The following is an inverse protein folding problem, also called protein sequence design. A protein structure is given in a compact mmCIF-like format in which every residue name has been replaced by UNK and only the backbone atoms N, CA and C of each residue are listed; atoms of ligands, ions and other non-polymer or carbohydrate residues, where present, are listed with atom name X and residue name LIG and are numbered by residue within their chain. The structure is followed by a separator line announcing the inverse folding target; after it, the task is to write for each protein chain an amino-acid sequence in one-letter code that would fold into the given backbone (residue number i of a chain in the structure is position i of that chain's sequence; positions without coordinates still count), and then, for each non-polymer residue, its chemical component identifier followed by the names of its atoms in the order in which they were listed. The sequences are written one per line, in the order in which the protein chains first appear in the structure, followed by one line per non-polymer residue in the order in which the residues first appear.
data_IF_434056587323
#
_entry.id   IF_434056587323
#
_cell.length_a   1.000
_cell.length_b   1.000
_cell.length_c   1.000
_cell.angle_alpha   90.00
_cell.angle_beta   90.00
_cell.angle_gamma   90.00
#
_symmetry.space_group_name_H-M   'P 1'
#
loop_
_entity.id
_entity.type
_entity.pdbx_description
1 polymer ?
#
# COMPACT_ATOMS: atom_id res chain seq x y z
N UNK A 1 16.54 12.42 -17.46
CA UNK A 1 16.35 10.99 -17.26
C UNK A 1 16.70 10.80 -15.92
N UNK A 2 15.25 11.16 -15.51
CA UNK A 2 14.72 10.47 -13.98
C UNK A 2 15.22 9.70 -13.43
N UNK A 3 16.11 9.70 -12.15
CA UNK A 3 16.14 8.43 -11.61
C UNK A 3 15.49 8.48 -10.31
N UNK A 4 14.21 9.13 -10.58
CA UNK A 4 13.17 8.70 -9.57
C UNK A 4 12.45 7.56 -10.34
N UNK A 5 12.39 7.24 -11.20
CA UNK A 5 11.65 6.20 -12.53
C UNK A 5 12.28 4.46 -11.76
N UNK A 6 13.48 4.58 -11.44
CA UNK A 6 13.71 3.37 -11.66
C UNK A 6 13.64 2.51 -9.98
N UNK A 7 13.72 3.41 -9.06
CA UNK A 7 13.30 2.46 -7.73
C UNK A 7 12.27 2.10 -7.81
N UNK A 8 11.26 2.96 -8.38
CA UNK A 8 9.71 2.45 -8.30
C UNK A 8 9.53 1.49 -9.05
N UNK A 9 10.29 1.69 -10.12
CA UNK A 9 9.97 0.17 -11.02
C UNK A 9 10.46 -1.25 -10.92
N UNK A 10 11.78 -1.24 -9.80
CA UNK A 10 12.55 -2.11 -8.76
C UNK A 10 11.33 -2.47 -7.56
N UNK A 11 10.42 -1.21 -6.87
CA UNK A 11 9.71 -1.94 -6.29
C UNK A 11 8.17 -2.88 -6.12
N UNK A 12 8.03 -2.16 -7.90
CA UNK A 12 7.29 -2.65 -8.22
C UNK A 12 7.61 -4.58 -8.68
N UNK A 13 8.65 -4.99 -9.17
CA UNK A 13 8.95 -6.41 -9.69
C UNK A 13 9.44 -6.69 -8.21
N UNK A 14 9.51 -6.22 -7.04
CA UNK A 14 9.84 -6.92 -5.84
C UNK A 14 8.05 -7.38 -5.73
N UNK A 15 7.43 -6.41 -5.56
CA UNK A 15 5.58 -6.74 -5.14
C UNK A 15 5.09 -7.67 -6.30
N UNK A 16 5.88 -8.09 -7.71
CA UNK A 16 5.00 -9.08 -8.47
C UNK A 16 5.52 -10.09 -8.07
N UNK A 17 6.91 -9.92 -7.89
CA UNK A 17 7.76 -11.42 -7.43
C UNK A 17 6.73 -11.80 -6.47
N UNK A 18 6.54 -10.67 -5.01
CA UNK A 18 6.00 -11.62 -3.95
C UNK A 18 4.26 -11.88 -4.24
N UNK A 19 4.05 -10.97 -5.50
CA UNK A 19 2.19 -11.88 -5.68
C UNK A 19 2.36 -13.16 -5.78
N UNK A 20 3.55 -13.59 -7.08
CA UNK A 20 3.66 -14.93 -7.70
C UNK A 20 4.89 -15.97 -6.45
N UNK A 21 5.10 -15.35 -5.38
CA UNK A 21 5.67 -16.09 -4.17
C UNK A 21 4.68 -17.80 -3.56
N UNK A 22 3.26 -17.26 -3.96
CA UNK A 22 2.86 -17.89 -2.81
C UNK A 22 1.99 -17.34 -1.24
N UNK A 23 3.77 -16.60 -0.87
CA UNK A 23 3.60 -16.15 0.32
C UNK A 23 2.69 -15.01 1.24
N UNK A 24 1.53 -14.60 -0.17
CA UNK A 24 0.52 -13.65 0.19
C UNK A 24 -0.43 -14.53 0.74
N UNK A 25 -0.61 -16.26 0.17
CA UNK A 25 -1.72 -17.18 0.37
C UNK A 25 -1.44 -17.47 2.35
N UNK A 26 -0.23 -17.74 2.70
CA UNK A 26 0.35 -17.65 3.75
C UNK A 26 -0.17 -17.25 5.15
N UNK A 27 -0.64 -16.10 4.58
CA UNK A 27 -0.82 -14.76 5.52
C UNK A 27 -2.03 -14.32 5.56
N UNK A 28 -2.92 -15.35 5.22
CA UNK A 28 -4.35 -14.37 4.63
C UNK A 28 -5.21 -15.14 6.07
N UNK A 29 -4.73 -16.20 6.70
CA UNK A 29 -5.47 -16.93 8.38
C UNK A 29 -5.30 -15.28 9.12
N UNK A 30 -4.03 -14.98 9.22
CA UNK A 30 -3.30 -13.68 10.08
C UNK A 30 -4.00 -12.36 9.60
N UNK A 31 -4.42 -11.96 8.57
CA UNK A 31 -4.74 -10.79 7.90
C UNK A 31 -6.55 -10.93 8.42
N UNK A 32 -7.07 -12.09 8.40
CA UNK A 32 -8.27 -12.10 8.77
C UNK A 32 -8.52 -11.92 10.41
N UNK A 33 -7.31 -12.68 11.39
CA UNK A 33 -7.85 -12.70 12.85
C UNK A 33 -7.44 -11.15 13.20
N UNK A 34 -6.47 -10.60 12.12
CA UNK A 34 -5.81 -8.61 12.13
C UNK A 34 -7.37 -8.06 11.86
N UNK A 35 -8.01 -8.24 11.30
CA UNK A 35 -8.81 -7.82 10.85
C UNK A 35 -10.50 -7.72 11.87
N UNK A 36 -10.34 -9.04 12.59
CA UNK A 36 -11.16 -9.10 13.34
C UNK A 36 -11.23 -8.69 14.70
N UNK A 37 -9.84 -8.85 14.68
CA UNK A 37 -8.92 -8.61 16.69
C UNK A 37 -9.71 -6.95 16.36
N UNK A 38 -8.78 -5.69 15.08
CA UNK A 38 -9.25 -4.15 14.87
C UNK A 38 -10.45 -4.09 15.22
N UNK A 39 -11.57 -4.52 14.42
CA UNK A 39 -12.94 -4.67 14.39
C UNK A 39 -13.60 -4.40 16.02
N UNK A 40 -13.16 -5.45 16.83
CA UNK A 40 -13.78 -5.95 18.01
C UNK A 40 -13.07 -4.98 18.76
N UNK A 41 -11.49 -3.90 18.58
CA UNK A 41 -11.48 -2.95 19.23
C UNK A 41 -12.03 -1.39 19.11
N UNK A 42 -12.16 -0.94 17.97
CA UNK A 42 -12.79 -0.25 17.36
C UNK A 42 -13.41 0.77 18.90
N UNK A 43 -14.58 -0.11 19.16
CA UNK A 43 -15.52 0.92 19.85
C UNK A 43 -14.91 0.92 21.49
N UNK A 44 -13.79 0.23 21.76
CA UNK A 44 -12.98 0.46 22.80
C UNK A 44 -12.13 1.03 23.18
N UNK A 45 -11.26 1.03 22.00
CA UNK A 45 -10.34 2.75 21.43
C UNK A 45 -11.09 3.77 21.85
N UNK A 46 -12.19 4.08 20.96
CA UNK A 46 -13.16 5.33 21.04
C UNK A 46 -13.63 5.62 22.70
N UNK A 47 -14.31 4.52 23.28
CA UNK A 47 -14.67 4.58 24.27
C UNK A 47 -13.55 4.70 25.20
N UNK A 48 -12.36 4.82 25.31
CA UNK A 48 -11.17 4.91 25.63
C UNK A 48 -10.72 6.43 25.29
N UNK A 49 -11.07 7.02 24.43
CA UNK A 49 -10.70 8.25 23.90
C UNK A 49 -11.31 9.38 24.66
N UNK A 50 -12.98 8.97 24.47
CA UNK A 50 -14.18 9.79 25.29
C UNK A 50 -14.00 9.78 26.49
N UNK A 51 -13.55 9.15 27.39
CA UNK A 51 -13.90 9.04 28.91
C UNK A 51 -14.44 8.00 29.54
N UNK A 52 -15.24 7.36 28.35
CA UNK A 52 -16.50 6.69 28.63
C UNK A 52 -15.67 5.23 29.40
N UNK A 53 -14.74 4.45 28.72
CA UNK A 53 -13.86 2.93 29.27
C UNK A 53 -12.34 4.00 30.40
N UNK A 54 -12.41 3.78 31.20
CA UNK A 54 -11.07 3.52 31.76
C UNK A 54 -9.88 2.90 30.45
N UNK A 55 -8.07 3.47 31.43
CA UNK A 55 -7.16 2.36 30.49
C UNK A 55 -7.68 0.64 31.21
N UNK A 56 -7.68 0.19 32.35
CA UNK A 56 -8.11 -1.22 32.93
C UNK A 56 -9.10 -1.78 31.77
N UNK A 57 -9.76 -1.22 31.49
CA UNK A 57 -10.56 -1.76 30.50
C UNK A 57 -10.23 -1.93 29.41
N UNK A 58 -9.65 -0.66 28.97
CA UNK A 58 -8.95 -0.50 27.60
C UNK A 58 -7.49 -1.89 26.99
N UNK A 59 -7.19 -2.38 28.39
CA UNK A 59 -5.69 -3.56 28.46
C UNK A 59 -6.46 -4.46 28.28
N UNK A 60 -7.79 -5.11 29.20
CA UNK A 60 -8.38 -6.09 29.25
C UNK A 60 -8.67 -6.91 28.23
N UNK A 61 -9.28 -5.42 27.28
CA UNK A 61 -9.82 -6.13 26.19
C UNK A 61 -8.92 -6.29 24.71
N UNK A 62 -7.78 -5.36 24.80
CA UNK A 62 -6.54 -5.72 24.31
C UNK A 62 -5.86 -6.95 24.09
N UNK A 63 -5.78 -7.24 25.80
CA UNK A 63 -5.20 -8.42 26.29
C UNK A 63 -6.12 -9.71 25.28
N UNK A 64 -7.50 -9.84 25.61
CA UNK A 64 -8.62 -10.73 25.12
C UNK A 64 -8.07 -10.74 23.64
N UNK A 65 -8.54 -9.44 22.70
CA UNK A 65 -8.18 -9.72 21.55
C UNK A 65 -7.25 -10.35 20.86
N UNK A 66 -5.39 -10.10 21.46
CA UNK A 66 -4.83 -10.97 21.35
C UNK A 66 -4.11 -12.07 21.43
N UNK A 67 -5.35 -12.67 22.48
CA UNK A 67 -5.32 -14.10 22.80
C UNK A 67 -6.14 -14.88 21.91
N UNK A 68 -7.10 -14.17 21.26
CA UNK A 68 -7.81 -14.59 20.56
C UNK A 68 -7.46 -14.45 18.95
N UNK A 69 -6.69 -13.45 18.31
CA UNK A 69 -6.05 -13.54 17.50
C UNK A 69 -4.67 -14.54 17.07
N UNK A 70 -4.29 -15.28 18.16
CA UNK A 70 -3.35 -15.99 18.54
C UNK A 70 -2.08 -15.03 18.46
N UNK A 71 -2.15 -13.97 19.32
CA UNK A 71 -1.49 -13.08 19.44
C UNK A 71 -1.09 -12.64 18.11
N UNK A 72 -1.26 -12.78 17.32
CA UNK A 72 -0.89 -11.61 15.71
C UNK A 72 -1.40 -10.40 15.90
N UNK A 73 -2.82 -9.84 16.70
CA UNK A 73 -3.21 -8.65 16.92
C UNK A 73 -3.69 -8.36 18.25
N UNK A 74 -4.14 -7.44 19.17
CA UNK A 74 -2.22 -6.64 19.58
C UNK A 74 -1.20 -7.71 19.63
N UNK A 75 -0.27 -7.39 19.29
CA UNK A 75 1.04 -8.34 19.43
C UNK A 75 1.20 -8.49 20.87
N UNK A 76 2.08 -9.27 21.23
CA UNK A 76 2.60 -9.10 22.61
C UNK A 76 3.46 -8.54 22.96
N UNK A 77 4.01 -7.67 22.73
CA UNK A 77 4.88 -6.72 22.68
C UNK A 77 3.88 -5.62 23.19
N UNK A 78 3.02 -5.08 22.62
CA UNK A 78 1.54 -4.42 23.08
C UNK A 78 0.92 -4.60 24.74
N UNK A 79 1.05 -6.06 24.36
CA UNK A 79 0.45 -6.27 25.81
C UNK A 79 1.31 -6.53 27.01
N UNK A 80 2.79 -6.86 26.87
CA UNK A 80 3.70 -6.14 28.12
C UNK A 80 3.83 -4.57 28.14
N UNK A 81 4.00 -4.13 26.95
CA UNK A 81 4.15 -2.38 27.65
C UNK A 81 2.61 -1.94 28.22
N UNK A 82 2.05 -2.04 27.58
CA UNK A 82 0.51 -1.92 28.82
C UNK A 82 0.58 -2.40 30.31
N UNK A 83 0.99 -3.25 30.56
CA UNK A 83 1.18 -4.23 31.80
C UNK A 83 2.25 -3.50 32.29
N UNK A 84 3.25 -3.05 31.66
CA UNK A 84 4.56 -2.32 32.56
C UNK A 84 4.15 -1.08 32.99
N UNK A 85 3.30 -0.19 32.34
CA UNK A 85 2.81 0.98 32.11
C UNK A 85 1.85 1.04 33.59
N UNK A 86 1.05 -0.15 33.97
CA UNK A 86 0.12 0.12 34.49
C UNK A 86 0.77 -0.91 36.16
N UNK A 87 1.76 -0.82 36.20
CA UNK A 87 2.50 -0.99 37.16
C UNK A 87 3.77 -0.06 37.79
N UNK A 88 4.06 0.78 36.96
CA UNK A 88 5.33 1.58 36.99
C UNK A 88 4.97 3.09 36.61
N UNK A 89 3.46 3.37 36.51
CA UNK A 89 3.38 4.92 36.39
C UNK A 89 1.85 5.32 36.75
N UNK A 90 1.49 6.16 37.86
CA UNK A 90 0.50 6.74 38.61
C UNK A 90 -0.70 6.72 37.14
N UNK A 91 -1.68 6.42 37.61
CA UNK A 91 -3.09 5.80 36.02
C UNK A 91 -3.30 7.26 36.22
N UNK A 92 -3.28 8.45 37.01
CA UNK A 92 -3.57 9.85 37.46
C UNK A 92 -2.61 10.63 36.33
N UNK A 93 -1.77 10.06 35.94
CA UNK A 93 -0.59 10.76 35.11
C UNK A 93 -0.54 10.52 33.84
N UNK A 94 -0.37 8.43 34.00
CA UNK A 94 -0.57 8.09 32.43
C UNK A 94 -2.06 8.38 31.65
N UNK A 95 -3.17 8.05 32.16
CA UNK A 95 -4.38 8.12 31.37
C UNK A 95 -4.47 9.00 30.44
N UNK A 96 -4.60 10.01 31.41
CA UNK A 96 -4.91 11.54 30.33
C UNK A 96 -3.54 12.03 29.65
N UNK A 97 -2.41 11.33 29.51
CA UNK A 97 -1.18 11.75 29.28
C UNK A 97 -1.66 10.32 27.30
N UNK A 98 -1.73 9.04 28.02
CA UNK A 98 -1.86 7.97 26.77
C UNK A 98 -3.27 8.97 25.40
N UNK A 99 -4.66 8.87 26.79
CA UNK A 99 -5.44 9.28 25.78
C UNK A 99 -5.50 10.56 24.51
N UNK A 100 -4.51 11.42 25.45
CA UNK A 100 -3.88 12.26 24.46
C UNK A 100 -2.90 12.28 23.00
N UNK A 101 -1.76 11.27 23.19
CA UNK A 101 -1.37 10.74 22.48
C UNK A 101 -1.88 9.54 21.63
N UNK A 102 -3.33 8.86 22.23
CA UNK A 102 -3.96 8.10 21.04
C UNK A 102 -4.85 8.61 20.37
N UNK A 103 -4.94 9.91 20.44
CA UNK A 103 -5.89 10.53 19.33
C UNK A 103 -5.47 10.23 18.19
N UNK A 104 -6.09 10.27 17.14
CA UNK A 104 -5.82 9.86 15.43
C UNK A 104 -4.47 11.00 14.88
N UNK A 105 -3.66 11.45 14.44
CA UNK A 105 -2.71 11.84 14.30
C UNK A 105 -3.48 12.42 13.02
N UNK A 106 -3.09 13.94 12.24
CA UNK A 106 -3.53 14.19 10.88
C UNK A 106 -2.67 13.57 9.65
N UNK A 107 -1.17 13.39 10.31
CA UNK A 107 -0.10 13.33 9.51
C UNK A 107 1.32 12.39 10.65
N UNK A 108 2.11 12.30 9.97
CA UNK A 108 3.33 11.95 10.53
C UNK A 108 3.71 13.03 11.73
N UNK A 109 3.83 14.16 11.17
CA UNK A 109 4.68 14.91 12.27
C UNK A 109 4.14 15.53 13.49
N UNK A 110 3.03 15.23 13.40
CA UNK A 110 1.46 15.17 14.65
C UNK A 110 2.14 13.77 16.05
N UNK A 111 2.35 12.95 14.75
CA UNK A 111 2.21 11.50 15.34
C UNK A 111 3.79 11.61 15.98
N UNK A 112 4.48 12.20 15.37
CA UNK A 112 5.96 12.07 16.31
C UNK A 112 5.84 13.00 17.19
N UNK A 113 5.04 14.30 17.03
CA UNK A 113 4.78 15.42 18.34
C UNK A 113 4.18 14.19 19.70
N UNK A 114 3.24 13.78 19.24
CA UNK A 114 1.98 12.64 20.36
C UNK A 114 3.26 11.59 21.13
N UNK A 115 4.43 11.20 20.22
CA UNK A 115 5.14 10.03 21.28
C UNK A 115 5.57 10.78 21.88
N UNK A 116 6.88 12.03 21.35
CA UNK A 116 7.34 12.54 22.52
C UNK A 116 6.89 13.18 23.83
N UNK A 117 6.04 13.47 23.29
CA UNK A 117 4.54 14.05 24.43
C UNK A 117 4.85 12.71 25.78
N UNK A 118 4.15 11.74 24.91
CA UNK A 118 4.10 10.68 26.06
C UNK A 118 5.34 9.50 26.45
N UNK A 119 6.62 9.77 25.63
CA UNK A 119 7.83 9.59 26.20
C UNK A 119 8.04 10.76 27.42
N UNK A 120 7.90 11.80 26.98
CA UNK A 120 8.40 13.03 28.08
C UNK A 120 7.72 12.82 29.44
N UNK A 121 6.43 12.70 29.54
CA UNK A 121 5.75 11.74 30.75
C UNK A 121 6.51 10.63 31.35
N UNK A 122 6.34 9.62 30.49
CA UNK A 122 7.59 8.28 31.16
C UNK A 122 9.11 8.87 31.86
N UNK A 123 9.60 9.42 30.74
CA UNK A 123 10.88 9.97 31.55
C UNK A 123 10.60 10.51 33.10
N UNK A 124 9.55 11.68 33.04
CA UNK A 124 9.26 12.42 34.40
C UNK A 124 8.97 10.84 35.44
N UNK A 125 8.60 9.94 34.78
CA UNK A 125 7.95 8.98 35.61
C UNK A 125 9.41 8.15 36.24
N UNK A 126 10.53 8.34 35.53
CA UNK A 126 11.43 7.67 35.95
C UNK A 126 12.10 8.13 36.72
N UNK A 127 12.63 9.90 36.70
CA UNK A 127 12.81 10.70 37.29
C UNK A 127 12.48 10.98 38.18
N UNK A 128 10.63 10.52 38.95
CA UNK A 128 10.49 10.62 40.23
C UNK A 128 10.96 8.98 40.87
N UNK A 129 11.13 7.84 40.43
CA UNK A 129 11.20 6.41 40.77
C UNK A 129 9.90 5.85 40.84
N UNK A 130 9.13 6.30 40.44
CA UNK A 130 8.12 5.22 40.05
C UNK A 130 8.24 4.34 38.98
N UNK A 131 8.41 4.62 37.72
CA UNK A 131 8.85 3.71 36.59
C UNK A 131 10.30 3.38 36.67
N UNK A 132 10.53 2.06 36.89
CA UNK A 132 11.91 1.55 36.12
C UNK A 132 12.81 2.41 35.29
N UNK A 133 13.74 2.37 34.95
CA UNK A 133 14.84 2.51 33.94
C UNK A 133 14.27 1.43 32.46
N UNK A 134 14.49 0.49 33.26
CA UNK A 134 14.73 -0.66 32.32
C UNK A 134 13.48 -1.25 31.43
N UNK A 135 12.03 -0.51 32.40
CA UNK A 135 10.80 -0.23 31.57
C UNK A 135 10.38 0.64 30.55
N UNK A 136 10.97 1.78 30.51
CA UNK A 136 11.07 3.21 29.82
C UNK A 136 11.64 2.94 28.57
N UNK A 137 11.17 1.82 27.29
CA UNK A 137 11.62 2.02 26.56
C UNK A 137 11.09 2.47 25.37
N UNK A 138 11.46 3.69 24.80
CA UNK A 138 10.65 4.31 23.63
C UNK A 138 10.10 3.69 22.62
N UNK A 139 11.14 2.89 22.04
CA UNK A 139 10.32 1.94 21.20
C UNK A 139 9.18 1.25 21.61
N UNK A 140 8.89 0.67 22.61
CA UNK A 140 7.48 -0.06 22.89
C UNK A 140 6.45 1.20 23.11
N UNK A 141 6.99 2.16 23.29
CA UNK A 141 5.70 3.17 23.56
C UNK A 141 5.54 3.69 21.70
N UNK A 142 6.40 3.43 20.93
CA UNK A 142 5.99 3.78 19.33
C UNK A 142 4.99 2.82 18.75
N UNK A 143 5.36 1.65 19.17
CA UNK A 143 4.33 0.07 19.16
C UNK A 143 2.87 0.48 19.54
N UNK A 144 2.62 0.68 20.50
CA UNK A 144 1.81 1.12 21.42
C UNK A 144 0.66 1.89 21.11
N UNK A 145 1.22 3.16 20.47
CA UNK A 145 0.58 4.37 20.03
C UNK A 145 0.17 4.27 18.92
N UNK A 146 1.06 3.32 17.92
CA UNK A 146 0.77 2.80 16.72
C UNK A 146 -0.09 1.86 16.07
N UNK A 147 -0.48 1.16 16.84
CA UNK A 147 -1.14 0.31 17.22
C UNK A 147 -2.65 0.88 17.43
N UNK A 148 -3.33 1.94 18.71
CA UNK A 148 -4.01 2.50 18.88
C UNK A 148 -4.42 3.25 17.65
N UNK A 149 -3.72 3.93 16.82
CA UNK A 149 -3.82 4.43 15.68
C UNK A 149 -4.04 3.64 14.40
N UNK A 150 -3.87 2.79 14.36
CA UNK A 150 -4.20 1.67 13.45
C UNK A 150 -5.63 1.09 13.91
N UNK A 151 -6.01 0.66 14.78
CA UNK A 151 -7.34 0.24 15.26
C UNK A 151 -8.78 1.23 14.97
N UNK A 152 -7.86 2.98 15.15
CA UNK A 152 -8.88 3.77 14.61
C UNK A 152 -8.99 4.09 13.39
N UNK A 153 -7.64 3.55 12.40
CA UNK A 153 -7.48 3.95 10.69
C UNK A 153 -6.45 2.97 10.43
N UNK A 154 -7.17 1.87 9.99
CA UNK A 154 -6.02 0.66 9.59
C UNK A 154 -5.42 1.11 7.66
N UNK A 155 -6.52 1.66 7.45
CA UNK A 155 -5.90 1.92 5.90
C UNK A 155 -4.57 3.16 6.20
N UNK A 156 -4.58 3.88 7.17
CA UNK A 156 -3.77 4.78 6.89
C UNK A 156 -2.17 4.84 8.03
N UNK A 157 -2.74 3.72 9.25
CA UNK A 157 -1.59 4.27 10.06
C UNK A 157 -1.05 2.75 9.76
N UNK A 158 0.63 2.46 9.46
CA UNK A 158 1.25 1.26 9.64
C UNK A 158 1.57 0.78 11.04
N UNK A 159 1.17 -0.61 11.68
CA UNK A 159 1.66 -0.91 12.76
C UNK A 159 3.30 -0.63 12.87
N UNK A 160 4.00 -0.78 13.78
CA UNK A 160 5.38 -0.79 13.62
C UNK A 160 5.78 -2.63 13.33
N UNK A 161 7.02 -2.20 12.54
CA UNK A 161 7.88 -3.64 12.10
C UNK A 161 9.02 -3.54 11.95
N UNK A 162 9.38 -3.79 13.55
CA UNK A 162 11.02 -3.57 13.20
C UNK A 162 12.01 -4.63 12.10
N UNK A 163 11.43 -5.06 11.53
CA UNK A 163 11.63 -5.83 10.28
C UNK A 163 11.77 -5.03 8.79
N UNK A 164 10.87 -4.78 8.86
CA UNK A 164 10.36 -3.44 7.50
C UNK A 164 11.12 -2.17 7.75
N UNK A 165 11.29 -1.54 9.25
CA UNK A 165 12.52 -0.43 9.46
C UNK A 165 13.57 -0.73 9.09
N UNK A 166 14.16 -1.76 9.34
CA UNK A 166 15.77 -2.25 9.12
C UNK A 166 15.81 -2.55 7.77
N UNK A 167 14.98 -3.06 7.27
CA UNK A 167 15.08 -3.52 5.55
C UNK A 167 14.87 -2.06 4.80
N UNK A 168 13.95 -1.27 5.15
CA UNK A 168 13.83 0.43 4.75
C UNK A 168 15.27 1.46 5.11
N UNK A 169 15.59 1.02 6.39
CA UNK A 169 17.41 1.77 6.62
C UNK A 169 18.25 1.08 6.01
N UNK A 170 18.22 0.04 6.35
CA UNK A 170 19.57 -0.83 5.14
C UNK A 170 19.75 0.07 3.24
N UNK A 171 18.55 0.29 3.12
CA UNK A 171 18.30 1.17 1.71
C UNK A 171 18.53 1.91 1.56
N UNK A 172 18.34 2.86 2.73
CA UNK A 172 18.74 3.92 2.65
C UNK A 172 17.47 5.48 2.78
N UNK A 173 16.42 4.27 2.78
CA UNK A 173 14.74 4.86 2.81
C UNK A 173 14.30 5.57 4.22
N UNK A 174 14.88 4.68 4.77
CA UNK A 174 14.34 5.93 6.43
C UNK A 174 16.41 6.07 6.99
N UNK A 175 16.16 7.24 7.88
CA UNK A 175 17.50 7.53 8.51
C UNK A 175 17.54 6.88 9.69
N UNK A 176 18.43 7.00 10.73
CA UNK A 176 18.46 6.24 12.19
C UNK A 176 18.79 7.18 12.80
N UNK A 177 17.61 7.20 13.71
CA UNK A 177 17.26 8.96 14.81
C UNK A 177 16.33 7.93 15.92
N UNK A 178 15.87 8.89 16.71
CA UNK A 178 14.82 8.83 17.72
C UNK A 178 13.73 8.04 17.30
N UNK A 179 13.44 6.84 18.34
CA UNK A 179 12.10 6.12 17.61
C UNK A 179 10.62 6.68 17.07
N UNK A 180 10.53 8.18 18.07
CA UNK A 180 9.41 9.12 17.18
C UNK A 180 9.68 9.51 15.90
N UNK A 181 11.29 9.72 15.78
CA UNK A 181 11.77 10.03 14.92
C UNK A 181 11.14 9.10 13.44
N UNK A 182 12.07 7.93 13.56
CA UNK A 182 12.07 6.54 12.70
C UNK A 182 10.47 6.11 12.73
N UNK A 183 9.20 6.26 13.42
CA UNK A 183 8.06 5.42 13.29
C UNK A 183 7.67 6.79 12.02
N UNK A 184 7.58 8.23 12.35
CA UNK A 184 7.65 8.99 11.58
C UNK A 184 7.68 9.11 9.99
N UNK A 185 9.17 8.65 10.02
CA UNK A 185 9.50 8.49 8.87
C UNK A 185 9.48 7.27 8.18
N UNK A 186 9.04 6.34 8.62
CA UNK A 186 8.53 4.68 8.61
C UNK A 186 7.58 5.14 8.20
N UNK A 187 6.10 5.93 8.45
CA UNK A 187 4.47 6.14 8.05
C UNK A 187 5.02 6.64 6.82
N UNK A 188 5.98 7.81 6.34
CA UNK A 188 5.87 8.46 5.22
C UNK A 188 6.27 7.35 3.86
N UNK A 189 7.20 6.71 4.08
CA UNK A 189 8.06 5.39 3.72
C UNK A 189 6.90 4.78 3.01
N UNK A 190 6.29 3.49 4.14
CA UNK A 190 5.47 3.31 3.98
C UNK A 190 4.03 3.58 2.85
N UNK A 191 3.53 4.74 3.28
CA UNK A 191 2.43 5.30 2.66
C UNK A 191 2.94 5.37 1.00
N UNK A 192 3.82 6.15 1.09
CA UNK A 192 4.44 6.46 -0.78
C UNK A 192 4.67 4.90 -1.32
N UNK A 193 5.28 3.78 -0.52
CA UNK A 193 5.10 2.76 -1.35
C UNK A 193 4.29 1.84 -1.98
N UNK A 194 3.20 2.22 -0.61
CA UNK A 194 1.68 1.64 -0.61
C UNK A 194 1.12 2.25 -2.12
N UNK A 195 1.35 3.68 -1.94
CA UNK A 195 0.88 3.91 -2.81
C UNK A 195 1.20 3.57 -4.58
N UNK A 196 2.33 3.53 -4.34
CA UNK A 196 3.27 3.17 -6.21
C UNK A 196 2.74 1.86 -6.13
N UNK A 197 2.50 1.01 -5.37
CA UNK A 197 2.28 -0.28 -5.42
C UNK A 197 0.86 -0.51 -5.79
N UNK A 198 -0.06 0.16 -5.15
CA UNK A 198 -1.60 0.06 -5.22
C UNK A 198 -1.94 -1.08 -4.27
N UNK A 199 -0.91 -1.31 -3.14
CA UNK A 199 -0.86 -2.44 -2.15
C UNK A 199 -1.72 -1.24 -0.58
N UNK A 200 -2.16 -2.84 -0.19
CA UNK A 200 -2.67 -1.82 1.33
C UNK A 200 -1.66 -2.17 2.08
N UNK A 201 -1.50 -1.92 3.59
CA UNK A 201 -0.63 -1.54 3.97
C UNK A 201 0.17 -2.87 5.39
N UNK A 202 -0.86 -3.93 4.85
CA UNK A 202 -0.19 -5.05 5.10
C UNK A 202 0.44 -6.20 3.73
N UNK A 203 0.07 -6.02 3.49
CA UNK A 203 0.75 -6.61 1.93
C UNK A 203 1.73 -6.49 1.86
N UNK A 204 1.81 -4.76 2.23
CA UNK A 204 3.03 -4.15 2.02
C UNK A 204 3.88 -4.65 3.52
N UNK A 205 3.69 -4.51 4.69
CA UNK A 205 4.34 -5.06 6.17
C UNK A 205 4.99 -6.85 5.13
N UNK A 206 3.66 -7.44 4.91
CA UNK A 206 4.44 -8.99 4.43
C UNK A 206 5.68 -8.86 3.19
N UNK A 207 5.58 -7.84 2.53
CA UNK A 207 6.24 -7.73 1.01
C UNK A 207 7.68 -7.25 1.84
N UNK A 208 7.97 -6.39 2.85
CA UNK A 208 8.96 -5.75 2.93
C UNK A 208 9.77 -6.73 3.80
N UNK A 209 8.78 -7.18 5.07
CA UNK A 209 9.09 -8.78 5.70
C UNK A 209 10.08 -9.49 5.19
N UNK A 210 9.43 -10.30 4.09
CA UNK A 210 10.18 -11.23 2.85
C UNK A 210 11.14 -10.50 2.31
N UNK A 211 11.39 -9.52 2.08
CA UNK A 211 12.32 -9.04 1.50
C UNK A 211 13.88 -8.96 2.65
N UNK A 212 13.29 -8.40 4.12
CA UNK A 212 14.20 -8.50 4.58
C UNK A 212 14.95 -9.90 5.03
N UNK A 213 13.88 -11.30 5.05
CA UNK A 213 14.46 -12.55 5.18
C UNK A 213 15.36 -13.01 4.10
N UNK A 214 15.14 -12.42 3.30
CA UNK A 214 15.39 -12.94 1.43
C UNK A 214 14.65 -14.04 0.73
N UNK A 215 13.74 -13.96 1.51
CA UNK A 215 12.62 -14.57 0.82
C UNK A 215 12.15 -14.63 -0.85
N UNK A 216 12.31 -13.48 -1.44
CA UNK A 216 11.64 -12.98 -2.41
C UNK A 216 13.19 -12.58 -3.66
N UNK A 217 13.30 -13.41 -4.77
CA UNK A 217 14.40 -12.84 -5.01
C UNK A 217 13.99 -11.48 -6.64
N UNK A 218 14.01 -10.21 -6.10
CA UNK A 218 13.47 -9.65 -7.29
C UNK A 218 14.31 -9.43 -8.47
N UNK A 219 13.29 -9.89 -9.37
CA UNK A 219 14.27 -9.79 -10.67
C UNK A 219 13.76 -7.97 -11.45
N UNK A 220 15.48 -8.24 -12.74
CA UNK A 220 16.12 -7.10 -13.02
C UNK A 220 14.39 -6.54 -13.76
N UNK A 221 14.05 -4.77 -13.87
CA UNK A 221 12.73 -4.48 -14.82
C UNK A 221 12.55 -4.92 -15.61
N UNK A 222 13.81 -5.04 -16.39
CA UNK A 222 13.35 -5.57 -18.00
C UNK A 222 13.02 -6.98 -18.21
N UNK A 223 13.71 -8.05 -17.01
CA UNK A 223 13.21 -9.53 -17.14
C UNK A 223 11.42 -9.59 -16.41
N UNK A 224 11.76 -8.24 -15.35
CA UNK A 224 10.38 -8.73 -14.87
C UNK A 224 9.04 -7.94 -15.88
N UNK A 225 9.37 -6.88 -16.14
CA UNK A 225 8.33 -6.80 -17.55
C UNK A 225 8.63 -7.78 -18.81
N UNK A 226 9.02 -8.31 -19.58
CA UNK A 226 8.92 -9.51 -20.12
C UNK A 226 8.77 -10.59 -19.82
N UNK A 227 8.44 -10.73 -18.32
CA UNK A 227 7.42 -12.02 -17.65
C UNK A 227 6.44 -11.37 -17.69
N UNK A 228 5.95 -10.10 -17.25
CA UNK A 228 4.41 -9.85 -17.38
C UNK A 228 4.08 -9.76 -18.80
N UNK A 229 4.57 -9.57 -19.96
CA UNK A 229 4.21 -9.33 -21.17
C UNK A 229 3.66 -10.83 -22.00
N UNK A 230 5.20 -12.07 -21.44
CA UNK A 230 4.82 -13.10 -21.72
C UNK A 230 3.67 -13.57 -20.89
N UNK A 231 3.48 -13.75 -19.78
CA UNK A 231 2.19 -14.32 -19.31
C UNK A 231 0.66 -13.53 -19.52
N UNK A 232 0.79 -12.33 -19.52
CA UNK A 232 -0.28 -11.28 -20.46
C UNK A 232 -0.99 -12.48 -21.77
N UNK A 233 -0.16 -12.37 -22.59
CA UNK A 233 -0.37 -13.33 -23.85
C UNK A 233 -0.23 -14.63 -23.51
N UNK A 234 -0.09 -15.03 -22.48
CA UNK A 234 0.27 -16.84 -22.03
C UNK A 234 -1.83 -16.80 -21.53
N UNK A 235 -2.08 -16.35 -20.75
CA UNK A 235 -3.38 -16.21 -20.55
C UNK A 235 -4.07 -15.91 -21.36
N UNK A 236 -3.87 -14.52 -22.12
CA UNK A 236 -4.74 -14.37 -23.41
C UNK A 236 -5.33 -15.53 -24.32
N UNK A 237 -4.16 -16.32 -24.68
CA UNK A 237 -3.95 -17.64 -25.21
C UNK A 237 -5.42 -18.47 -25.17
N UNK A 238 -5.20 -18.51 -23.44
CA UNK A 238 -5.84 -19.41 -22.56
C UNK A 238 -7.21 -19.01 -22.68
N UNK A 239 -7.56 -18.08 -22.98
CA UNK A 239 -8.94 -17.33 -22.81
C UNK A 239 -9.24 -16.99 -21.57
N UNK A 240 -8.49 -16.48 -20.67
CA UNK A 240 -8.32 -16.21 -18.65
C UNK A 240 -8.15 -14.92 -19.29
N UNK A 241 -9.01 -13.89 -19.94
CA UNK A 241 -9.10 -12.82 -20.10
C UNK A 241 -8.62 -11.90 -18.58
N UNK A 242 -9.15 -12.04 -17.45
CA UNK A 242 -9.01 -11.11 -16.03
C UNK A 242 -7.10 -11.64 -16.23
N UNK A 243 -6.84 -12.37 -15.78
CA UNK A 243 -5.15 -12.62 -15.84
C UNK A 243 -4.36 -11.94 -16.61
N UNK A 244 -4.89 -12.09 -17.65
CA UNK A 244 -4.38 -11.63 -19.14
C UNK A 244 -4.35 -10.01 -18.66
N UNK A 245 -5.22 -9.75 -18.46
CA UNK A 245 -5.79 -7.83 -18.10
C UNK A 245 -4.47 -7.76 -17.13
N UNK A 246 -5.09 -7.80 -15.77
CA UNK A 246 -3.60 -8.28 -14.77
C UNK A 246 -2.20 -8.26 -15.09
N UNK A 247 -1.67 -9.07 -15.74
CA UNK A 247 -0.66 -9.21 -16.60
C UNK A 247 -0.13 -7.63 -17.53
N UNK A 248 -1.15 -7.55 -18.36
CA UNK A 248 -0.95 -6.08 -18.82
C UNK A 248 -0.66 -5.01 -18.35
N UNK A 249 -1.25 -4.89 -17.30
CA UNK A 249 -1.42 -3.52 -15.64
C UNK A 249 -0.35 -3.74 -15.48
N UNK A 250 0.43 -5.21 -15.10
CA UNK A 250 1.88 -5.19 -14.77
C UNK A 250 3.23 -4.65 -15.77
N UNK A 251 2.79 -4.84 -16.88
CA UNK A 251 3.91 -4.23 -17.77
C UNK A 251 3.72 -2.95 -18.15
N UNK A 252 2.30 -2.61 -17.97
CA UNK A 252 2.51 -1.23 -18.33
C UNK A 252 2.29 -0.03 -17.16
N UNK A 253 2.47 -0.65 -16.09
CA UNK A 253 3.21 -0.12 -14.28
C UNK A 253 4.46 -0.10 -14.53
N UNK A 254 5.19 -0.83 -15.47
CA UNK A 254 7.00 -0.65 -15.43
C UNK A 254 7.61 -0.13 -16.58
N UNK A 255 7.00 0.02 -17.71
CA UNK A 255 6.76 0.71 -19.18
C UNK A 255 5.25 1.28 -19.77
N UNK A 256 4.76 2.68 -18.96
CA UNK A 256 3.72 2.72 -19.65
C UNK A 256 3.85 3.47 -21.65
N UNK A 257 4.41 3.24 -21.45
CA UNK A 257 4.92 3.95 -23.22
C UNK A 257 4.63 2.70 -24.16
N UNK A 258 3.93 1.41 -23.93
CA UNK A 258 4.28 0.62 -24.63
C UNK A 258 2.86 0.18 -25.63
N UNK A 259 2.65 0.53 -26.82
CA UNK A 259 1.86 -0.09 -27.68
C UNK A 259 1.15 -1.12 -27.69
N UNK A 260 2.05 -2.02 -28.09
CA UNK A 260 1.56 -3.27 -28.22
C UNK A 260 0.79 -4.02 -26.87
N UNK A 261 0.85 -3.62 -25.22
CA UNK A 261 0.32 -3.90 -24.85
C UNK A 261 -0.98 -2.96 -24.24
N UNK A 262 -1.24 -1.64 -24.70
CA UNK A 262 -1.99 -0.86 -24.93
C UNK A 262 -2.88 -1.61 -25.52
N UNK A 263 -2.54 -1.75 -26.86
CA UNK A 263 -3.82 -2.53 -27.83
C UNK A 263 -4.56 -3.67 -27.73
N UNK A 264 -3.62 -4.64 -26.83
CA UNK A 264 -3.71 -6.11 -26.71
C UNK A 264 -5.38 -5.60 -25.42
N UNK A 265 -4.61 -5.00 -24.13
CA UNK A 265 -5.53 -4.72 -23.27
C UNK A 265 -6.80 -4.26 -23.53
N UNK A 266 -6.89 -3.10 -24.41
CA UNK A 266 -7.94 -2.56 -25.40
C UNK A 266 -8.61 -3.77 -25.98
N UNK A 267 -8.16 -4.80 -26.94
CA UNK A 267 -8.56 -5.41 -27.80
C UNK A 267 -9.50 -6.80 -26.21
N UNK A 268 -8.83 -7.10 -25.22
CA UNK A 268 -9.01 -7.89 -24.21
C UNK A 268 -10.36 -7.41 -23.88
N UNK A 269 -10.89 -6.03 -23.36
CA UNK A 269 -11.58 -5.20 -22.89
C UNK A 269 -12.84 -4.97 -23.65
N UNK A 270 -12.72 -5.10 -24.93
CA UNK A 270 -13.82 -5.01 -26.09
C UNK A 270 -14.66 -6.21 -25.93
N UNK A 271 -13.65 -7.49 -25.91
CA UNK A 271 -13.81 -8.87 -26.05
C UNK A 271 -15.00 -8.97 -24.95
N UNK A 272 -15.04 -8.57 -23.76
CA UNK A 272 -15.85 -8.53 -22.15
C UNK A 272 -16.49 -7.76 -22.98
N UNK A 273 -16.77 -6.75 -23.40
CA UNK A 273 -18.07 -5.94 -23.18
C UNK A 273 -17.53 -4.63 -22.66
N UNK A 274 -16.36 -4.33 -21.72
CA UNK A 274 -16.07 -3.54 -21.27
C UNK A 274 -15.66 -2.33 -22.29
N UNK A 275 -16.73 -1.56 -23.31
CA UNK A 275 -16.03 -0.97 -23.98
C UNK A 275 -15.74 0.16 -24.01
N UNK A 276 -16.03 1.16 -22.83
CA UNK A 276 -15.86 2.58 -22.01
C UNK A 276 -14.00 1.98 -21.59
N UNK A 277 -13.53 1.11 -20.80
CA UNK A 277 -12.23 0.85 -20.52
C UNK A 277 -11.16 0.78 -21.95
N UNK A 278 -11.92 -0.08 -23.53
CA UNK A 278 -11.26 -0.26 -24.56
C UNK A 278 -11.53 0.92 -25.18
N UNK A 279 -12.47 1.88 -25.09
CA UNK A 279 -11.84 3.68 -25.43
C UNK A 279 -10.64 4.23 -25.35
N UNK A 280 -10.37 4.35 -23.81
CA UNK A 280 -10.00 4.77 -23.23
C UNK A 280 -7.98 4.43 -23.43
N UNK A 281 -8.49 2.81 -23.27
CA UNK A 281 -6.19 2.68 -24.01
C UNK A 281 -6.34 2.53 -25.07
N UNK A 282 -7.41 2.39 -26.30
CA UNK A 282 -6.98 3.10 -27.54
C UNK A 282 -6.80 4.62 -27.42
N UNK A 283 -7.80 5.33 -26.98
CA UNK A 283 -7.20 6.56 -26.96
C UNK A 283 -5.62 7.41 -26.37
N UNK A 284 -5.53 6.36 -25.62
CA UNK A 284 -3.74 6.51 -24.96
C UNK A 284 -3.16 6.22 -25.95
N UNK A 285 -3.26 4.71 -26.88
CA UNK A 285 -2.77 4.40 -27.97
C UNK A 285 -2.65 5.29 -29.29
N UNK A 286 -3.61 6.03 -29.35
CA UNK A 286 -3.17 6.75 -30.61
C UNK A 286 -2.94 8.17 -30.19
N UNK A 287 -2.58 8.48 -29.06
CA UNK A 287 -2.31 9.76 -28.42
C UNK A 287 -0.41 9.11 -28.76
N UNK A 288 -0.34 8.02 -28.46
CA UNK A 288 1.43 8.12 -28.35
C UNK A 288 1.39 7.34 -30.33
N UNK A 289 1.10 6.86 -31.03
CA UNK A 289 1.08 6.24 -32.63
C UNK A 289 -0.09 7.18 -33.18
N UNK A 290 -0.02 8.38 -33.24
CA UNK A 290 -1.09 8.97 -34.27
C UNK A 290 -1.17 8.39 -35.81
N UNK A 291 -0.36 7.30 -35.98
CA UNK A 291 -0.34 7.01 -37.54
C UNK A 291 -1.30 5.32 -37.19
N UNK A 292 -1.82 5.06 -36.21
CA UNK A 292 -2.04 3.59 -36.34
C UNK A 292 -3.44 3.32 -36.11
N UNK A 293 -3.78 3.23 -37.94
CA UNK A 293 -4.75 3.28 -38.59
C UNK A 293 -5.79 2.27 -37.64
N UNK A 294 -5.35 0.99 -37.63
CA UNK A 294 -6.04 0.40 -36.97
C UNK A 294 -6.54 0.37 -35.54
N UNK A 295 -5.93 1.17 -34.56
CA UNK A 295 -6.44 1.90 -33.47
C UNK A 295 -7.65 2.93 -33.77
N UNK A 296 -7.48 3.65 -34.57
CA UNK A 296 -8.11 4.62 -34.95
C UNK A 296 -9.65 4.18 -35.28
N UNK A 297 -9.68 3.06 -36.06
CA UNK A 297 -10.51 2.00 -36.63
C UNK A 297 -11.20 0.90 -35.72
N UNK A 298 -10.53 0.80 -34.42
CA UNK A 298 -11.12 0.36 -33.65
C UNK A 298 -12.26 1.31 -32.82
N UNK A 299 -11.92 2.61 -32.63
CA UNK A 299 -12.48 3.61 -31.78
C UNK A 299 -13.36 3.87 -32.53
N UNK A 300 -13.51 4.12 -33.68
CA UNK A 300 -14.86 4.53 -35.07
C UNK A 300 -16.08 3.55 -34.15
N UNK A 301 -15.44 2.18 -34.59
CA UNK A 301 -16.72 1.10 -34.39
C UNK A 301 -16.68 1.21 -32.72
N UNK A 302 -16.63 1.04 -31.35
CA UNK A 302 -16.61 1.61 -30.50
C UNK A 302 -17.06 2.68 -29.90
N UNK A 303 -16.81 3.98 -30.46
CA UNK A 303 -17.56 5.19 -30.28
C UNK A 303 -19.27 4.93 -31.13
N UNK A 304 -19.00 4.99 -32.65
CA UNK A 304 -20.34 4.23 -32.87
C UNK A 304 -21.57 3.45 -31.93
N UNK A 305 -20.92 2.36 -31.47
CA UNK A 305 -21.95 1.00 -30.75
C UNK A 305 -22.03 1.70 -29.17
N UNK A 306 -21.17 2.21 -28.56
CA UNK A 306 -21.68 3.72 -27.66
C UNK A 306 -22.49 4.88 -27.64
N UNK A 307 -23.00 5.12 -29.31
CA UNK A 307 -23.25 5.88 -28.89
C UNK A 307 -23.18 7.58 -28.76
N UNK A 308 -21.64 7.29 -28.90
CA UNK A 308 -21.02 8.59 -28.79
C UNK A 308 -20.52 9.50 -29.94
N UNK A 309 -21.46 10.48 -30.48
CA UNK A 309 -21.63 10.64 -31.54
C UNK A 309 -20.71 12.09 -31.93
N UNK A 310 -20.36 12.79 -31.14
CA UNK A 310 -19.59 13.84 -31.38
C UNK A 310 -17.95 13.52 -31.74
N UNK A 311 -17.50 12.28 -30.80
CA UNK A 311 -16.45 11.47 -30.42
C UNK A 311 -16.28 10.35 -32.07
N UNK A 312 -17.11 9.98 -32.46
CA UNK A 312 -17.10 9.07 -33.68
C UNK A 312 -17.46 10.34 -34.96
N UNK A 313 -17.48 11.18 -34.88
CA UNK A 313 -17.88 12.46 -35.85
C UNK A 313 -16.08 12.88 -36.31
N UNK A 314 -15.53 13.23 -34.89
CA UNK A 314 -14.42 13.83 -35.02
C UNK A 314 -13.36 12.78 -35.39
N UNK A 315 -13.30 11.35 -34.72
CA UNK A 315 -12.50 10.25 -35.32
C UNK A 315 -12.22 9.49 -36.46
N UNK A 316 -13.67 9.65 -37.35
CA UNK A 316 -14.10 9.25 -38.10
C UNK A 316 -13.11 10.21 -39.74
N UNK A 317 -12.61 11.37 -39.27
CA UNK A 317 -11.92 12.07 -39.96
C UNK A 317 -10.88 11.90 -39.95
N UNK A 318 -10.32 12.08 -38.37
CA UNK A 318 -8.75 11.78 -38.41
C UNK A 318 -8.77 10.44 -38.95
N UNK A 319 -8.81 9.51 -39.22
CA UNK A 319 -8.85 7.91 -39.47
C UNK A 319 -8.77 7.85 -41.21
N UNK A 320 -9.77 8.75 -41.68
CA UNK A 320 -9.73 9.30 -43.53
C UNK A 320 -8.37 9.77 -43.60
N UNK A 321 -8.06 10.48 -43.25
CA UNK A 321 -7.27 11.84 -43.43
C UNK A 321 -5.63 10.65 -43.43
N UNK A 322 -5.73 9.62 -42.61
CA UNK A 322 -4.66 8.91 -42.30
C UNK A 322 -4.27 7.94 -43.50
N UNK A 323 -5.65 7.24 -43.80
CA UNK A 323 -5.70 6.78 -44.56
C UNK A 323 -5.46 7.15 -45.71
N UNK A 324 -5.82 8.52 -46.89
CA UNK A 324 -5.60 8.88 -47.82
C UNK A 324 -4.31 9.59 -47.92
N UNK A 325 -3.28 10.00 -46.45
CA UNK A 325 -1.94 10.21 -46.70
C UNK A 325 -1.31 8.98 -46.96
N UNK A 326 -1.52 7.41 -46.21
CA UNK A 326 -1.14 6.30 -46.55
C UNK A 326 -1.37 5.90 -48.22
N UNK A 327 -2.39 6.41 -48.78
CA UNK A 327 -2.63 5.81 -50.27
C UNK A 327 -1.34 7.20 -51.26
N UNK A 328 -1.67 8.12 -50.82
CA UNK A 328 -0.66 9.10 -51.50
C UNK A 328 0.23 9.57 -50.76
N UNK A 329 1.51 8.56 -50.77
CA UNK A 329 2.53 9.42 -50.09
C UNK A 329 3.34 10.15 -50.69
N UNK A 330 3.62 11.54 -50.22
CA UNK A 330 4.74 12.44 -50.71
C UNK A 330 5.43 11.82 -51.97
N UNK A 331 5.64 12.54 -52.77
CA UNK A 331 6.20 11.67 -53.77
C UNK A 331 7.86 12.58 -53.95
N UNK A 332 9.10 10.95 -53.80
CA UNK A 332 10.11 11.29 -53.82
C UNK A 332 11.24 12.36 -55.17
#
# INVERSE_FOLDING_TARGET
MDMETDDGAWWRCAYFAYLDSGLPLDHQDEDEATGRAIASLQDTVSGFLDGALNFGTLKYRMDVASAESQYTFPARTVSSTLSDIALGVPLDDLEPALRRAAVLPDGPGMAKGALMDLEEVLERAVARGTLERSLARPERWAELLACLWHIQDPGWWPLVSDQAIDYLRSRGDISRSEPAQDYAEYVIAARRLAEILGADLAALDHLLSSLGRDEIAVPGTDACFQDSMARAEGFAAEGDTDRALESYERALALRPQTPAALRRKAELYAEKGLNMAAIGELEVLVGMEPGDLEAHRTLVSLYRSQNMVREHNVEVRRWKTLKEARLSPPGN
#
